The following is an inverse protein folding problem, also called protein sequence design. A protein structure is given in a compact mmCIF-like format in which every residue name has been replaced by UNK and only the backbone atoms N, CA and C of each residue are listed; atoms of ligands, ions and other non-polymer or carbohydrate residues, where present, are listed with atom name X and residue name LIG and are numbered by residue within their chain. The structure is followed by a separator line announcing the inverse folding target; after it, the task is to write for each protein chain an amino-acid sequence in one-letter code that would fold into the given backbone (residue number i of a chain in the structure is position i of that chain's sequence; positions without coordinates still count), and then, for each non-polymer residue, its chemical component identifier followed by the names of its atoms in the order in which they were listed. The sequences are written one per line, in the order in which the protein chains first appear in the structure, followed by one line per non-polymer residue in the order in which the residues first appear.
data_IF_045561551803
#
_entry.id   IF_045561551803
#
_cell.length_a   1.000
_cell.length_b   1.000
_cell.length_c   1.000
_cell.angle_alpha   90.00
_cell.angle_beta   90.00
_cell.angle_gamma   90.00
#
_symmetry.space_group_name_H-M   'P 1'
#
loop_
_entity.id
_entity.type
_entity.pdbx_description
1 polymer ?
#
# COMPACT_ATOMS: atom_id res chain seq x y z
N UNK A 1 -1.90 -4.73 5.55
CA UNK A 1 -2.34 -5.28 3.82
C UNK A 1 -3.36 -5.05 3.49
N UNK A 2 -4.05 -4.09 3.10
CA UNK A 2 -5.37 -3.68 2.05
C UNK A 2 -4.88 -3.93 0.86
N UNK A 3 -5.38 -5.08 0.96
CA UNK A 3 -5.80 -5.92 -0.34
C UNK A 3 -6.78 -5.90 -1.36
N UNK A 4 -7.95 -5.25 -0.64
CA UNK A 4 -8.83 -5.07 -1.25
C UNK A 4 -9.64 -3.83 -2.33
N UNK A 5 -8.61 -3.18 -2.17
CA UNK A 5 -8.14 -1.48 -2.99
C UNK A 5 -7.25 -1.23 -3.58
N UNK A 6 -7.79 -1.26 -5.03
CA UNK A 6 -6.30 -0.30 -5.82
C UNK A 6 -5.57 1.00 -5.42
N UNK A 7 -4.62 1.21 -5.37
CA UNK A 7 -4.23 2.45 -5.04
C UNK A 7 -4.22 3.61 -6.60
N UNK A 8 -4.29 5.21 -5.96
CA UNK A 8 -4.34 6.06 -6.69
C UNK A 8 -2.68 6.73 -6.47
N UNK A 9 -2.28 6.70 -7.46
CA UNK A 9 -1.22 7.16 -7.95
C UNK A 9 -0.56 8.60 -8.40
N UNK A 10 -1.87 8.71 -8.65
CA UNK A 10 -2.16 10.49 -9.62
C UNK A 10 -1.44 11.77 -8.62
N UNK A 11 -1.15 11.34 -7.74
CA UNK A 11 -1.49 12.54 -7.13
C UNK A 11 0.61 12.41 -5.65
N UNK A 12 1.13 11.75 -6.65
CA UNK A 12 1.60 10.91 -5.52
C UNK A 12 1.75 10.22 -4.32
N UNK A 13 2.62 9.87 -3.67
CA UNK A 13 2.26 9.34 -1.92
C UNK A 13 1.63 10.67 -1.21
N UNK A 14 0.35 10.75 -0.27
CA UNK A 14 0.00 11.85 0.33
C UNK A 14 -0.20 11.41 2.03
N UNK A 15 -0.60 11.74 2.63
CA UNK A 15 0.21 11.61 4.15
C UNK A 15 -1.19 10.65 4.41
N UNK A 16 -2.50 11.09 3.97
CA UNK A 16 -3.31 9.86 4.51
C UNK A 16 -3.97 8.71 3.28
N UNK A 17 -3.14 7.77 3.70
CA UNK A 17 -3.46 6.48 2.64
C UNK A 17 -4.99 5.88 2.34
N UNK A 18 -5.73 6.51 3.26
CA UNK A 18 -7.47 6.03 2.90
C UNK A 18 -7.47 6.78 1.72
N UNK A 19 -6.79 8.42 1.74
CA UNK A 19 -7.26 9.24 0.40
C UNK A 19 -6.40 8.81 -1.07
N UNK A 20 -5.92 7.47 -0.80
CA UNK A 20 -4.99 6.64 -2.06
C UNK A 20 -6.06 5.60 -2.18
N UNK A 21 -7.05 5.27 -1.90
CA UNK A 21 -7.44 4.34 -2.21
C UNK A 21 -8.67 4.36 -3.17
N UNK A 22 -8.74 3.58 -3.95
CA UNK A 22 -9.77 3.78 -5.23
C UNK A 22 -10.60 2.72 -4.95
N UNK A 23 -12.07 3.29 -5.13
CA UNK A 23 -13.39 3.19 -4.33
C UNK A 23 -13.60 1.58 -5.29
N UNK A 24 -14.21 0.74 -4.76
CA UNK A 24 -14.69 -0.19 -5.47
C UNK A 24 -16.30 -0.94 -5.05
N UNK A 25 -17.20 -1.70 -5.39
CA UNK A 25 -18.36 -1.92 -5.22
C UNK A 25 -18.19 -3.15 -4.74
N UNK A 26 -18.16 -3.44 -3.43
CA UNK A 26 -18.35 -4.83 -2.56
C UNK A 26 -19.71 -4.99 -1.86
N UNK A 27 -19.95 -6.60 -1.48
CA UNK A 27 -21.10 -6.48 -0.55
C UNK A 27 -20.29 -7.66 0.91
N UNK A 28 -20.11 -6.61 2.00
CA UNK A 28 -19.82 -7.13 3.31
C UNK A 28 -20.96 -7.80 4.18
N UNK A 29 -20.71 -9.20 4.64
CA UNK A 29 -22.00 -9.54 5.67
C UNK A 29 -20.98 -9.94 6.59
N UNK A 30 -21.20 -9.54 7.74
CA UNK A 30 -20.77 -9.69 8.94
C UNK A 30 -21.84 -10.23 10.24
N UNK A 31 -20.85 -11.32 11.59
CA UNK A 31 -21.72 -11.78 12.03
C UNK A 31 -20.80 -11.54 13.22
N UNK A 32 -21.55 -11.40 14.55
CA UNK A 32 -20.81 -11.20 15.72
C UNK A 32 -21.09 -12.23 16.67
N UNK A 33 -20.03 -12.81 17.70
CA UNK A 33 -20.04 -13.24 18.57
C UNK A 33 -19.76 -12.42 19.87
N UNK A 34 -20.03 -13.16 21.25
CA UNK A 34 -19.39 -12.12 22.52
C UNK A 34 -17.55 -11.86 22.50
N UNK A 35 -16.51 -12.42 22.02
CA UNK A 35 -15.36 -12.28 21.87
C UNK A 35 -14.60 -12.24 20.26
N UNK A 36 -15.60 -12.40 19.29
CA UNK A 36 -15.45 -12.82 17.71
C UNK A 36 -16.58 -12.17 16.71
N UNK A 37 -15.49 -12.52 15.40
CA UNK A 37 -16.43 -11.82 14.04
C UNK A 37 -15.96 -12.32 13.26
N UNK A 38 -17.24 -12.93 12.46
CA UNK A 38 -16.64 -13.01 11.23
C UNK A 38 -17.34 -12.22 10.34
N UNK A 39 -16.94 -11.52 8.56
CA UNK A 39 -16.84 -10.93 7.70
C UNK A 39 -16.46 -11.79 6.85
N UNK A 40 -17.34 -11.73 5.95
CA UNK A 40 -17.67 -12.68 4.40
C UNK A 40 -17.60 -11.55 3.65
N UNK A 41 -16.76 -11.02 2.34
CA UNK A 41 -16.37 -10.18 1.40
C UNK A 41 -16.92 -11.03 0.21
N UNK A 42 -17.91 -10.12 -1.01
CA UNK A 42 -17.75 -10.47 -2.62
C UNK A 42 -17.39 -9.30 -2.91
N UNK A 43 -17.52 -9.05 -4.06
CA UNK A 43 -17.06 -8.72 -5.25
C UNK A 43 -17.40 -9.12 -6.49
N UNK A 44 -17.91 -8.16 -7.09
CA UNK A 44 -18.83 -9.07 -8.54
C UNK A 44 -17.58 -8.51 -9.96
N UNK A 45 -16.17 -8.11 -9.06
CA UNK A 45 -15.14 -7.26 -10.49
C UNK A 45 -14.17 -6.81 -8.95
N UNK A 46 -12.86 -6.07 -9.46
CA UNK A 46 -12.20 -5.12 -8.90
C UNK A 46 -11.56 -4.06 -9.57
N UNK A 47 -11.34 -3.49 -8.81
CA UNK A 47 -10.69 -1.99 -9.28
C UNK A 47 -9.53 -1.69 -9.25
N UNK A 48 -8.45 -1.81 -10.28
CA UNK A 48 -6.89 -1.88 -10.37
C UNK A 48 -6.27 -0.72 -9.53
N UNK A 49 -4.73 -0.94 -9.13
CA UNK A 49 -4.44 0.58 -9.02
C UNK A 49 -4.45 1.32 -10.37
N UNK A 50 -4.44 2.47 -9.62
CA UNK A 50 -4.09 3.69 -10.82
C UNK A 50 -2.54 3.91 -11.26
N UNK A 51 -1.87 3.20 -11.73
CA UNK A 51 -0.21 3.78 -12.26
C UNK A 51 -0.64 5.27 -13.08
N UNK A 52 -0.21 6.38 -12.68
CA UNK A 52 0.23 7.55 -13.48
C UNK A 52 1.23 6.78 -14.81
N UNK A 53 0.63 6.94 -16.17
CA UNK A 53 1.54 6.73 -16.93
C UNK A 53 2.29 8.01 -17.86
N UNK A 54 1.61 9.66 -17.43
CA UNK A 54 1.77 10.88 -17.43
C UNK A 54 2.24 11.72 -16.50
N UNK A 55 2.91 12.78 -16.79
CA UNK A 55 2.70 13.90 -15.66
C UNK A 55 4.20 13.99 -14.78
N UNK A 56 4.13 14.51 -13.47
CA UNK A 56 5.08 14.54 -12.91
C UNK A 56 5.32 13.17 -11.82
N UNK A 57 4.13 12.17 -12.06
CA UNK A 57 4.25 10.98 -11.06
C UNK A 57 4.78 9.83 -11.93
N UNK A 58 4.89 9.73 -13.24
CA UNK A 58 5.16 9.50 -13.87
C UNK A 58 5.42 8.07 -13.72
N UNK A 59 4.96 6.78 -13.56
CA UNK A 59 5.56 5.26 -13.26
C UNK A 59 6.30 4.92 -14.90
N UNK A 60 6.17 5.08 -15.92
CA UNK A 60 6.18 4.85 -17.35
C UNK A 60 7.69 5.16 -17.87
N UNK A 61 8.58 4.84 -18.27
CA UNK A 61 10.04 5.51 -18.38
C UNK A 61 9.47 6.11 -19.87
N UNK A 62 10.45 7.43 -20.23
CA UNK A 62 10.07 8.07 -21.37
C UNK A 62 10.16 7.13 -22.62
N UNK A 63 11.23 6.21 -23.21
CA UNK A 63 11.18 5.38 -23.88
C UNK A 63 10.11 4.76 -24.22
N UNK A 64 9.00 4.31 -22.91
CA UNK A 64 7.74 3.65 -23.41
C UNK A 64 6.53 4.94 -23.37
N UNK A 65 6.92 5.90 -23.95
CA UNK A 65 5.65 7.42 -23.86
C UNK A 65 4.58 6.63 -24.75
N UNK A 66 4.98 6.44 -25.98
CA UNK A 66 4.27 5.83 -27.30
C UNK A 66 3.84 4.29 -26.95
N UNK A 67 3.71 3.65 -26.11
CA UNK A 67 3.06 2.29 -25.62
C UNK A 67 1.59 2.17 -25.79
N UNK A 68 1.15 1.72 -26.53
CA UNK A 68 -0.74 1.18 -26.64
C UNK A 68 -0.74 0.30 -25.21
N UNK A 69 -1.55 1.00 -24.59
CA UNK A 69 -1.76 -0.26 -23.48
C UNK A 69 -3.11 -0.89 -24.14
N UNK A 70 -3.17 -2.44 -23.73
CA UNK A 70 -4.70 -2.92 -24.02
C UNK A 70 -5.23 -2.88 -22.21
N UNK A 71 -6.36 -2.72 -21.99
CA UNK A 71 -6.57 -2.57 -20.29
C UNK A 71 -7.98 -4.25 -20.24
N UNK A 72 -7.61 -5.29 -19.43
CA UNK A 72 -8.54 -6.08 -19.03
C UNK A 72 -9.52 -5.52 -18.99
N UNK A 73 -11.06 -6.30 -19.12
CA UNK A 73 -12.38 -5.70 -18.36
C UNK A 73 -12.21 -5.78 -17.29
N UNK A 74 -12.02 -5.62 -16.02
CA UNK A 74 -11.98 -6.34 -14.43
C UNK A 74 -13.31 -5.80 -13.39
N UNK A 75 -14.23 -5.14 -14.27
CA UNK A 75 -15.70 -5.03 -13.80
C UNK A 75 -16.70 -6.10 -14.42
N UNK A 76 -16.18 -7.72 -14.75
CA UNK A 76 -17.05 -8.48 -14.94
C UNK A 76 -16.92 -9.48 -13.75
N UNK A 77 -18.47 -10.05 -14.06
CA UNK A 77 -18.59 -11.49 -13.20
C UNK A 77 -17.12 -12.42 -13.28
N UNK A 78 -16.71 -12.51 -14.37
CA UNK A 78 -15.40 -13.32 -14.35
C UNK A 78 -14.03 -12.69 -13.85
N UNK A 79 -14.07 -11.33 -13.11
CA UNK A 79 -13.08 -10.94 -12.45
C UNK A 79 -13.71 -10.58 -10.74
N UNK A 80 -14.40 -11.41 -10.41
CA UNK A 80 -14.92 -11.66 -8.98
C UNK A 80 -14.04 -11.93 -7.87
N UNK A 81 -14.19 -11.23 -6.66
CA UNK A 81 -12.61 -11.81 -5.49
C UNK A 81 -14.14 -11.81 -4.22
N UNK A 82 -13.42 -12.97 -3.36
CA UNK A 82 -14.16 -13.02 -2.48
C UNK A 82 -13.77 -13.30 -1.43
N UNK A 83 -13.60 -13.02 -0.24
CA UNK A 83 -13.06 -12.69 1.48
C UNK A 83 -13.45 -12.96 2.51
N UNK A 84 -12.74 -13.80 3.35
CA UNK A 84 -13.68 -13.98 4.69
C UNK A 84 -12.09 -13.29 5.65
N UNK A 85 -12.85 -12.95 6.55
CA UNK A 85 -12.36 -12.71 7.98
C UNK A 85 -12.37 -12.84 9.13
N UNK A 86 -12.04 -13.88 9.95
CA UNK A 86 -12.39 -14.21 11.47
C UNK A 86 -11.28 -13.53 12.30
N UNK A 87 -11.78 -12.61 13.35
CA UNK A 87 -11.70 -11.88 14.65
C UNK A 87 -11.74 -12.16 15.79
N UNK A 88 -10.78 -12.93 16.47
CA UNK A 88 -11.20 -12.56 18.04
C UNK A 88 -10.50 -11.55 18.85
N UNK A 89 -11.26 -11.23 19.82
CA UNK A 89 -10.72 -10.08 20.70
C UNK A 89 -10.54 -10.58 22.15
N UNK A 90 -9.95 -11.08 22.78
CA UNK A 90 -9.51 -11.15 23.62
C UNK A 90 -8.89 -10.22 25.12
N UNK A 91 -9.11 -9.53 25.62
CA UNK A 91 -8.61 -8.67 27.09
C UNK A 91 -7.96 -7.53 25.98
N UNK A 92 -6.54 -8.00 25.90
CA UNK A 92 -5.20 -6.47 25.41
C UNK A 92 -4.74 -7.44 24.35
N UNK A 93 -5.21 -8.97 23.23
CA UNK A 93 -5.20 -9.45 22.42
C UNK A 93 -6.13 -9.50 21.42
N UNK A 94 -6.14 -8.75 19.87
CA UNK A 94 -6.60 -8.98 18.75
C UNK A 94 -5.92 -10.18 18.01
N UNK A 95 -6.52 -10.94 17.27
CA UNK A 95 -5.76 -11.37 16.56
C UNK A 95 -6.89 -11.78 15.54
N UNK A 96 -6.75 -12.06 13.73
CA UNK A 96 -7.39 -11.99 12.67
C UNK A 96 -6.56 -13.15 12.16
N UNK A 97 -7.84 -13.71 11.39
CA UNK A 97 -7.03 -14.50 10.40
C UNK A 97 -8.14 -14.33 9.48
N UNK A 98 -7.34 -14.18 8.21
CA UNK A 98 -7.97 -13.50 6.54
C UNK A 98 -7.67 -14.52 5.97
N UNK A 99 -9.20 -15.19 4.68
CA UNK A 99 -8.28 -15.46 3.46
C UNK A 99 -8.92 -14.75 2.56
N UNK A 100 -8.74 -14.56 1.25
CA UNK A 100 -8.98 -13.89 0.21
C UNK A 100 -8.56 -14.47 -0.98
N UNK A 101 -9.44 -14.33 -2.20
CA UNK A 101 -9.33 -14.73 -3.34
C UNK A 101 -9.45 -13.85 -4.34
N UNK A 102 -8.84 -12.47 -5.03
CA UNK A 102 -8.86 -12.15 -5.93
C UNK A 102 -7.63 -11.56 -6.65
N UNK A 103 -7.70 -10.70 -6.82
CA UNK A 103 -6.22 -10.45 -8.41
C UNK A 103 -5.59 -9.12 -7.66
N UNK A 104 -3.94 -9.77 -7.88
CA UNK A 104 -3.73 -7.96 -7.29
C UNK A 104 -3.63 -6.93 -8.18
N UNK A 105 -3.68 -5.96 -7.46
CA UNK A 105 -4.66 -4.73 -7.78
C UNK A 105 -3.02 -4.24 -8.91
N UNK A 106 -1.65 -4.22 -8.63
CA UNK A 106 -1.17 -3.69 -9.55
C UNK A 106 -0.42 -4.53 -10.63
N UNK A 107 -0.55 -4.10 -11.96
CA UNK A 107 -1.06 -5.01 -13.50
C UNK A 107 0.47 -5.74 -13.64
N UNK A 108 0.85 -7.03 -14.15
CA UNK A 108 1.51 -7.15 -14.81
C UNK A 108 1.69 -6.97 -16.20
N UNK A 109 2.03 -7.20 -17.34
CA UNK A 109 2.57 -7.10 -18.77
C UNK A 109 2.46 -8.35 -19.41
N UNK A 110 2.02 -8.07 -20.79
CA UNK A 110 2.96 -9.24 -21.99
C UNK A 110 2.86 -7.94 -23.09
N UNK A 111 3.86 -8.35 -23.95
CA UNK A 111 4.34 -7.73 -25.27
C UNK A 111 3.43 -7.96 -26.23
N UNK A 112 2.16 -7.52 -27.04
CA UNK A 112 2.32 -8.20 -27.77
C UNK A 112 2.28 -7.86 -29.10
N UNK A 113 3.25 -6.28 -29.42
CA UNK A 113 3.69 -6.24 -30.23
C UNK A 113 5.16 -5.04 -30.24
N UNK A 114 5.86 -5.39 -30.91
CA UNK A 114 7.46 -4.29 -30.68
C UNK A 114 6.93 -2.63 -31.27
N UNK A 115 6.82 -3.47 -32.51
CA UNK A 115 6.13 -1.83 -33.97
C UNK A 115 5.24 -1.69 -34.33
N UNK A 116 4.43 -0.97 -33.89
CA UNK A 116 4.33 -0.48 -32.40
C UNK A 116 4.27 -0.81 -31.37
N UNK A 117 5.03 -0.66 -30.13
CA UNK A 117 5.18 -1.33 -29.06
C UNK A 117 3.61 -1.49 -28.21
N UNK A 118 3.23 -2.68 -28.50
CA UNK A 118 1.94 -2.65 -27.59
C UNK A 118 1.91 -4.08 -26.65
N UNK A 119 1.42 -3.39 -25.42
CA UNK A 119 1.40 -4.22 -24.01
C UNK A 119 -0.42 -4.46 -23.57
N UNK A 120 -0.44 -5.57 -23.27
CA UNK A 120 -1.97 -6.11 -22.44
C UNK A 120 -1.43 -5.73 -21.25
N UNK A 121 -2.53 -5.46 -20.46
CA UNK A 121 -2.19 -5.08 -18.64
C UNK A 121 -2.94 -6.23 -18.42
N UNK A 122 -1.98 -7.08 -17.24
CA UNK A 122 -2.77 -8.43 -17.11
C UNK A 122 -2.53 -8.43 -15.58
N UNK A 123 -3.84 -9.18 -14.46
CA UNK A 123 -4.06 -9.19 -13.15
C UNK A 123 -3.41 -10.50 -12.88
N UNK A 124 -2.87 -10.69 -12.02
CA UNK A 124 -2.40 -12.32 -11.49
C UNK A 124 -3.41 -12.23 -10.73
N UNK A 125 -4.33 -13.39 -10.82
CA UNK A 125 -4.65 -14.06 -9.40
C UNK A 125 -3.75 -14.78 -8.22
N UNK A 126 -4.59 -14.41 -7.48
CA UNK A 126 -4.48 -14.64 -5.84
C UNK A 126 -5.14 -15.36 -5.16
N UNK A 127 -4.14 -16.43 -3.94
CA UNK A 127 -5.17 -16.78 -2.85
C UNK A 127 -4.02 -16.14 -1.44
N UNK A 128 -4.86 -15.31 -0.68
CA UNK A 128 -4.06 -14.61 0.09
C UNK A 128 -4.33 -15.64 1.25
N UNK A 129 -3.47 -16.09 2.44
CA UNK A 129 -3.83 -16.56 3.91
C UNK A 129 -3.23 -15.33 4.42
N UNK A 130 -3.65 -15.03 5.68
CA UNK A 130 -3.42 -13.82 6.13
C UNK A 130 -3.56 -14.10 7.98
N UNK A 131 -2.96 -13.48 8.69
CA UNK A 131 -2.79 -13.35 9.93
C UNK A 131 -2.44 -11.62 10.11
N UNK A 132 -3.62 -11.17 11.23
CA UNK A 132 -3.28 -9.71 11.88
C UNK A 132 -2.92 -10.24 13.04
N UNK A 133 -2.44 -9.70 14.04
CA UNK A 133 -2.24 -9.32 15.49
C UNK A 133 -2.08 -7.90 16.21
N UNK A 134 -3.24 -7.98 16.74
CA UNK A 134 -2.22 -6.58 18.04
C UNK A 134 -2.28 -6.52 19.60
N UNK A 135 -1.48 -6.42 20.21
CA UNK A 135 -1.51 -6.69 21.78
C UNK A 135 -1.14 -5.26 22.21
N UNK A 136 -2.01 -4.74 23.17
CA UNK A 136 -1.67 -3.47 24.20
C UNK A 136 -1.18 -3.73 25.49
N UNK A 137 -0.19 -2.89 25.41
CA UNK A 137 0.75 -3.11 26.75
C UNK A 137 0.45 -1.53 26.58
N UNK A 138 -0.36 -0.98 27.90
CA UNK A 138 0.26 0.74 27.97
C UNK A 138 1.88 0.99 28.31
N UNK A 139 2.57 1.79 27.67
CA UNK A 139 2.14 2.80 27.43
C UNK A 139 2.26 2.44 25.94
N UNK A 140 2.10 1.57 25.01
CA UNK A 140 2.85 0.57 23.93
C UNK A 140 1.53 0.00 23.00
N UNK A 141 1.63 0.15 21.74
CA UNK A 141 1.14 -1.42 21.16
C UNK A 141 1.79 -2.09 20.18
N UNK A 142 1.79 -3.30 20.33
CA UNK A 142 2.47 -3.81 19.24
C UNK A 142 1.70 -4.34 18.11
N UNK A 143 2.06 -3.83 16.87
CA UNK A 143 0.72 -4.63 16.01
C UNK A 143 1.80 -5.71 14.78
N UNK A 144 1.30 -7.23 14.33
CA UNK A 144 1.96 -7.63 13.49
C UNK A 144 0.44 -8.02 12.18
N UNK A 145 1.45 -8.10 11.40
CA UNK A 145 0.77 -8.67 9.66
C UNK A 145 1.39 -9.65 9.44
N UNK A 146 0.88 -11.08 8.54
CA UNK A 146 1.75 -11.83 7.79
C UNK A 146 0.75 -12.32 7.13
N UNK A 147 1.00 -12.72 5.60
CA UNK A 147 0.05 -13.15 4.71
C UNK A 147 1.42 -13.74 3.75
N UNK A 148 0.68 -14.74 3.34
CA UNK A 148 0.96 -16.07 2.49
C UNK A 148 0.41 -15.51 0.97
N UNK A 149 0.99 -15.30 0.07
CA UNK A 149 0.49 -15.06 -1.52
C UNK A 149 0.49 -16.11 -2.61
N UNK A 150 -0.65 -16.91 -2.47
CA UNK A 150 -0.54 -18.49 -3.46
C UNK A 150 -1.04 -17.64 -5.06
N UNK A 151 -0.06 -17.64 -5.96
CA UNK A 151 -0.07 -17.21 -7.35
C UNK A 151 -0.89 -17.68 -7.87
N UNK A 152 -1.56 -17.77 -9.27
CA UNK A 152 -1.58 -18.49 -10.23
C UNK A 152 -0.43 -19.08 -10.96
N UNK A 153 0.44 -18.07 -11.17
CA UNK A 153 1.88 -18.45 -11.59
C UNK A 153 2.79 -18.96 -10.39
N UNK A 154 2.02 -20.18 -9.70
CA UNK A 154 2.74 -21.72 -8.85
C UNK A 154 4.21 -21.60 -9.06
N UNK A 155 4.68 -21.49 -10.16
CA UNK A 155 6.13 -22.20 -10.59
C UNK A 155 7.04 -20.89 -11.28
N UNK A 156 6.46 -19.95 -11.00
CA UNK A 156 7.46 -18.86 -11.44
C UNK A 156 7.76 -18.38 -12.43
N UNK A 157 6.83 -19.00 -13.83
CA UNK A 157 7.74 -19.30 -15.12
C UNK A 157 6.81 -18.77 -16.25
N UNK A 158 5.82 -17.85 -15.74
CA UNK A 158 5.24 -16.43 -16.38
C UNK A 158 5.87 -15.48 -16.04
N UNK A 159 6.53 -14.72 -16.91
CA UNK A 159 7.00 -13.16 -16.66
C UNK A 159 6.17 -12.54 -17.01
N UNK A 160 4.74 -12.40 -17.02
CA UNK A 160 3.79 -11.37 -17.36
C UNK A 160 3.11 -11.50 -16.01
N UNK A 161 3.30 -12.93 -14.81
CA UNK A 161 2.59 -13.22 -13.93
C UNK A 161 3.05 -12.60 -12.50
N UNK A 162 2.56 -12.07 -11.69
CA UNK A 162 3.44 -12.14 -9.86
C UNK A 162 3.56 -13.84 -9.65
N UNK A 163 4.81 -13.95 -8.87
CA UNK A 163 5.15 -15.19 -8.07
C UNK A 163 4.47 -15.40 -6.87
N UNK A 164 4.83 -16.38 -6.30
CA UNK A 164 3.72 -16.69 -4.74
C UNK A 164 4.54 -15.40 -4.07
N UNK A 165 4.31 -14.99 -3.27
CA UNK A 165 4.66 -14.03 -2.06
C UNK A 165 4.62 -14.35 -0.80
N UNK A 166 5.88 -14.13 0.11
CA UNK A 166 5.08 -13.46 1.52
C UNK A 166 5.60 -12.01 2.17
N UNK A 167 4.62 -11.75 2.45
CA UNK A 167 4.43 -10.05 2.72
C UNK A 167 4.19 -10.28 4.37
N UNK A 168 5.18 -9.30 5.05
CA UNK A 168 4.78 -9.52 6.52
C UNK A 168 4.60 -7.63 7.13
N UNK A 169 4.67 -7.50 8.28
CA UNK A 169 4.87 -6.05 8.59
C UNK A 169 4.72 -6.41 10.53
N UNK A 170 5.31 -5.59 11.42
CA UNK A 170 5.61 -5.81 12.36
C UNK A 170 5.75 -3.91 12.70
N UNK A 171 4.69 -3.79 13.71
CA UNK A 171 4.62 -2.14 13.87
C UNK A 171 5.07 -1.92 15.52
N UNK A 172 5.96 -1.13 16.34
CA UNK A 172 5.85 -1.29 17.80
C UNK A 172 5.20 0.82 18.11
N UNK A 173 4.64 1.10 18.89
CA UNK A 173 3.79 2.71 18.90
C UNK A 173 4.07 2.58 20.18
N UNK A 174 3.71 3.95 20.51
CA UNK A 174 4.08 4.27 21.93
C UNK A 174 2.88 5.88 21.80
N UNK A 175 2.24 5.77 22.48
CA UNK A 175 1.23 6.66 22.79
C UNK A 175 1.32 7.51 24.17
N UNK A 176 2.13 9.05 24.38
CA UNK A 176 2.08 9.54 25.62
C UNK A 176 0.79 9.99 26.16
N UNK A 177 0.30 9.49 27.82
CA UNK A 177 -1.34 9.23 28.17
C UNK A 177 -1.48 11.01 28.85
N UNK A 178 0.23 11.81 28.33
CA UNK A 178 -0.51 13.14 29.50
C UNK A 178 -0.63 14.24 28.51
N UNK A 179 0.09 14.09 27.04
CA UNK A 179 0.28 15.11 26.34
C UNK A 179 -0.33 14.62 24.81
N UNK A 180 -0.53 12.90 24.45
CA UNK A 180 -1.10 12.32 23.38
C UNK A 180 0.05 12.62 22.29
N UNK A 181 1.26 12.48 22.69
CA UNK A 181 2.31 12.35 21.73
C UNK A 181 2.59 11.40 21.74
N UNK A 182 2.40 10.70 19.86
CA UNK A 182 2.23 9.41 19.32
C UNK A 182 3.56 9.56 18.65
N UNK A 183 4.43 8.63 18.78
CA UNK A 183 5.70 7.53 18.25
C UNK A 183 5.40 6.09 17.83
N UNK A 184 5.46 6.33 16.22
CA UNK A 184 5.56 4.53 15.54
C UNK A 184 6.60 4.40 14.80
N UNK A 185 7.27 3.06 14.86
CA UNK A 185 8.09 2.67 13.92
C UNK A 185 7.87 1.20 13.76
N UNK A 186 7.81 1.06 12.10
CA UNK A 186 6.92 -0.04 11.12
C UNK A 186 7.95 -0.69 10.58
N UNK A 187 8.22 -1.60 10.88
CA UNK A 187 9.21 -2.67 9.90
C UNK A 187 8.25 -3.96 8.77
N UNK A 188 8.16 -3.44 7.40
CA UNK A 188 7.26 -3.97 6.24
C UNK A 188 7.98 -4.96 5.07
N UNK A 189 7.96 -6.03 4.77
CA UNK A 189 8.80 -6.19 3.56
C UNK A 189 7.84 -7.23 3.06
N UNK A 190 8.19 -7.64 2.16
CA UNK A 190 8.11 -8.93 1.22
C UNK A 190 8.98 -9.74 0.63
N UNK A 191 9.04 -11.30 0.51
CA UNK A 191 9.84 -12.15 -0.18
C UNK A 191 8.90 -13.09 -1.10
N UNK A 192 9.64 -12.61 -2.69
CA UNK A 192 8.89 -13.18 -3.58
C UNK A 192 9.31 -14.88 -3.90
N UNK A 193 9.12 -15.70 -4.13
CA UNK A 193 9.55 -17.28 -4.31
C UNK A 193 9.67 -17.28 -5.75
N UNK A 194 10.48 -18.35 -6.20
CA UNK A 194 10.84 -18.36 -7.43
C UNK A 194 11.08 -17.21 -8.20
N UNK A 195 11.55 -16.39 -7.72
CA UNK A 195 12.45 -14.94 -8.39
C UNK A 195 12.82 -15.18 -9.23
N UNK A 196 12.88 -14.74 -10.74
CA UNK A 196 13.36 -14.82 -12.02
C UNK A 196 15.07 -13.82 -11.98
N UNK A 197 15.47 -14.62 -12.75
CA UNK A 197 16.62 -13.49 -13.18
C UNK A 197 16.38 -12.63 -14.59
N UNK A 198 15.09 -12.51 -15.19
CA UNK A 198 15.10 -12.49 -16.53
C UNK A 198 14.66 -11.01 -16.11
N UNK A 199 15.30 -9.99 -16.63
CA UNK A 199 15.08 -8.48 -16.71
C UNK A 199 13.48 -8.31 -17.38
N UNK A 200 13.00 -8.83 -18.32
CA UNK A 200 11.88 -8.60 -18.71
C UNK A 200 10.58 -8.93 -17.64
N UNK A 201 10.85 -9.85 -16.62
CA UNK A 201 10.02 -10.65 -15.49
C UNK A 201 9.34 -9.55 -14.96
N UNK A 202 8.35 -9.29 -14.13
CA UNK A 202 7.39 -8.83 -13.71
C UNK A 202 7.76 -7.97 -12.34
N UNK A 203 8.07 -9.59 -11.75
CA UNK A 203 8.97 -9.36 -10.27
C UNK A 203 9.96 -8.95 -10.74
N UNK A 204 10.84 -8.70 -11.52
CA UNK A 204 12.42 -8.05 -11.53
C UNK A 204 11.87 -6.67 -11.85
N UNK A 205 11.10 -5.89 -12.76
CA UNK A 205 10.96 -4.97 -12.91
C UNK A 205 10.76 -4.46 -11.79
N UNK A 206 9.32 -4.87 -11.16
CA UNK A 206 8.80 -3.92 -9.71
C UNK A 206 9.66 -4.55 -8.56
N UNK A 207 10.55 -4.96 -8.37
CA UNK A 207 11.69 -5.16 -7.48
C UNK A 207 12.75 -3.76 -6.96
N UNK A 208 12.89 -4.28 -5.73
CA UNK A 208 13.98 -3.14 -5.27
C UNK A 208 15.13 -3.60 -5.35
N UNK A 209 16.00 -2.95 -6.10
CA UNK A 209 17.13 -3.46 -6.81
C UNK A 209 17.45 -4.70 -7.13
N UNK A 210 16.25 -5.11 -7.99
CA UNK A 210 16.78 -6.53 -8.53
C UNK A 210 16.42 -7.63 -7.72
N UNK A 211 16.32 -7.69 -6.47
CA UNK A 211 15.79 -8.45 -5.20
C UNK A 211 14.64 -9.10 -5.69
N UNK A 212 14.82 -10.26 -4.75
CA UNK A 212 13.49 -11.15 -4.33
C UNK A 212 12.79 -10.53 -2.93
N UNK A 213 13.47 -10.24 -2.25
CA UNK A 213 12.63 -9.36 -1.18
C UNK A 213 12.95 -7.78 -0.96
N UNK A 214 12.18 -7.40 -0.33
CA UNK A 214 11.84 -6.02 -0.14
C UNK A 214 12.02 -5.35 0.91
N UNK A 215 12.08 -4.62 1.76
CA UNK A 215 12.13 -4.05 3.11
C UNK A 215 11.76 -2.67 3.21
N UNK A 216 10.71 -2.13 3.78
CA UNK A 216 10.62 -0.88 4.15
C UNK A 216 10.11 -0.28 5.55
N UNK A 217 11.03 0.63 6.13
CA UNK A 217 10.93 0.80 7.25
C UNK A 217 10.00 2.16 7.60
N UNK A 218 9.22 2.38 8.35
CA UNK A 218 8.17 3.50 8.36
C UNK A 218 8.49 3.82 9.94
N UNK A 219 8.96 5.22 10.32
CA UNK A 219 8.49 5.95 11.39
C UNK A 219 8.08 7.09 11.04
N UNK A 220 7.17 7.30 12.00
CA UNK A 220 5.50 8.31 12.53
C UNK A 220 5.86 9.14 13.98
N UNK A 221 5.45 10.15 13.19
CA UNK A 221 5.49 11.17 14.84
C UNK A 221 4.55 12.58 15.04
N UNK A 222 3.77 12.43 15.69
CA UNK A 222 2.74 12.79 15.97
C UNK A 222 3.10 13.81 17.01
N UNK A 223 2.43 15.21 17.10
CA UNK A 223 2.83 16.00 18.51
C UNK A 223 1.67 16.90 18.69
N UNK A 224 0.50 16.85 19.34
CA UNK A 224 -0.61 17.99 19.26
C UNK A 224 0.04 19.14 20.31
N UNK A 225 -0.31 20.55 20.57
CA UNK A 225 0.34 21.29 20.89
C UNK A 225 -1.08 21.99 21.24
N UNK A 226 -1.02 23.28 21.87
CA UNK A 226 -2.27 24.18 22.68
C UNK A 226 -3.43 23.52 22.88
N UNK A 227 -3.50 22.40 23.63
CA UNK A 227 -4.73 21.85 24.10
C UNK A 227 -5.64 21.01 22.69
N UNK A 228 -4.28 20.56 21.67
CA UNK A 228 -4.29 19.87 20.79
C UNK A 228 -5.64 20.39 19.51
N UNK A 229 -5.19 21.80 19.60
CA UNK A 229 -5.84 22.74 18.68
C UNK A 229 -4.53 22.35 17.41
N UNK A 230 -3.52 22.55 17.70
CA UNK A 230 -2.15 22.64 16.49
C UNK A 230 -1.48 21.15 16.96
N UNK A 231 -1.12 20.68 15.80
CA UNK A 231 -0.38 18.76 15.30
C UNK A 231 0.52 18.98 14.79
N UNK A 232 1.43 18.49 14.91
CA UNK A 232 3.07 18.64 14.36
C UNK A 232 2.91 16.86 13.82
N UNK A 233 2.95 16.62 13.08
CA UNK A 233 3.42 15.59 11.83
C UNK A 233 4.59 15.27 11.42
N UNK A 234 4.92 14.22 11.91
CA UNK A 234 6.45 13.55 10.82
C UNK A 234 6.38 12.05 10.38
N UNK A 235 6.35 12.23 8.82
CA UNK A 235 6.25 10.51 8.55
C UNK A 235 7.31 10.58 7.73
N UNK A 236 8.38 9.23 8.14
CA UNK A 236 9.46 8.55 6.87
C UNK A 236 8.62 7.22 6.41
N UNK A 237 9.34 7.16 5.34
CA UNK A 237 9.21 6.00 4.53
C UNK A 237 10.22 5.47 3.60
N UNK A 238 11.41 4.77 4.62
CA UNK A 238 12.34 4.45 3.57
C UNK A 238 12.89 3.04 3.26
N UNK A 239 13.01 2.16 2.14
CA UNK A 239 13.04 1.34 1.41
C UNK A 239 14.56 1.32 1.34
N UNK A 240 15.10 0.14 1.81
CA UNK A 240 16.39 -0.90 2.26
C UNK A 240 17.33 -1.01 1.30
N UNK A 241 16.35 -1.84 0.72
CA UNK A 241 16.93 -2.07 -0.53
C UNK A 241 17.40 -1.21 -1.92
N UNK A 242 16.31 -0.29 -2.18
CA UNK A 242 16.37 0.90 -3.21
C UNK A 242 17.26 1.98 -2.65
N UNK A 243 17.41 1.97 -1.59
CA UNK A 243 17.64 3.45 -0.64
C UNK A 243 16.70 4.55 -1.39
N UNK A 244 15.48 4.46 -1.50
CA UNK A 244 14.52 5.31 -1.93
C UNK A 244 14.03 6.16 -0.59
N UNK A 245 13.53 7.06 -0.36
CA UNK A 245 12.89 7.70 0.84
C UNK A 245 11.57 8.56 0.57
N UNK A 246 10.49 8.51 0.90
CA UNK A 246 10.07 9.58 1.13
C UNK A 246 9.53 10.52 2.73
N UNK A 247 10.10 11.60 2.64
CA UNK A 247 9.49 12.32 3.84
C UNK A 247 8.16 13.31 3.75
N UNK A 248 7.20 13.27 5.04
CA UNK A 248 6.22 13.77 5.00
C UNK A 248 6.51 14.80 6.43
N UNK A 249 5.70 16.37 6.16
CA UNK A 249 5.49 16.92 7.21
C UNK A 249 4.45 17.76 7.07
N UNK A 250 3.89 17.92 8.55
CA UNK A 250 2.41 18.64 8.35
C UNK A 250 2.42 19.28 9.48
N UNK A 251 1.72 20.16 9.09
CA UNK A 251 1.23 21.30 10.35
C UNK A 251 -0.16 21.60 10.58
N UNK A 252 -1.02 20.84 11.13
CA UNK A 252 -2.46 21.18 10.82
C UNK A 252 -2.77 22.51 12.49
N UNK A 253 -4.14 23.13 12.17
CA UNK A 253 -4.51 24.18 13.44
C UNK A 253 -6.16 23.80 13.31
N UNK A 254 -7.07 23.52 14.30
CA UNK A 254 -8.52 23.56 14.59
C UNK A 254 -8.97 24.82 14.48
N UNK A 255 -9.29 25.24 13.42
CA UNK A 255 -10.33 26.66 13.83
C UNK A 255 -10.98 26.64 14.66
N UNK A 256 -12.12 25.27 14.59
CA UNK A 256 -13.67 24.82 15.21
C UNK A 256 -13.13 23.10 15.22
N UNK A 257 -14.10 22.83 15.58
CA UNK A 257 -14.26 21.40 15.84
C UNK A 257 -14.10 20.51 14.50
N UNK A 258 -15.41 21.42 13.39
CA UNK A 258 -15.28 20.63 12.32
C UNK A 258 -14.74 21.88 11.12
N UNK A 259 -13.51 22.57 11.34
CA UNK A 259 -12.46 23.50 10.80
C UNK A 259 -11.17 23.09 10.95
N UNK A 260 -10.76 22.78 10.07
CA UNK A 260 -9.00 22.81 10.09
C UNK A 260 -8.36 24.14 8.95
N UNK A 261 -6.99 24.22 9.28
CA UNK A 261 -6.68 24.48 8.57
C UNK A 261 -5.06 23.81 8.02
N UNK A 262 -4.11 23.44 7.05
CA UNK A 262 -3.29 22.99 7.33
C UNK A 262 -2.41 23.33 6.21
N UNK A 263 -1.02 23.37 6.49
CA UNK A 263 0.35 23.28 5.70
C UNK A 263 1.02 21.73 5.74
N UNK A 264 1.28 20.98 4.41
CA UNK A 264 1.81 20.22 4.51
C UNK A 264 3.11 19.72 3.55
N UNK A 265 4.27 19.60 3.15
CA UNK A 265 5.27 19.50 2.72
C UNK A 265 5.63 17.43 2.32
N UNK A 266 5.75 17.45 1.07
CA UNK A 266 6.40 15.85 0.85
C UNK A 266 7.50 16.04 -0.22
N UNK A 267 8.54 15.43 0.64
CA UNK A 267 9.98 15.24 0.16
C UNK A 267 10.36 14.26 -0.44
N UNK A 268 10.49 13.82 -1.71
CA UNK A 268 11.05 12.73 -2.30
C UNK A 268 12.89 12.31 -2.45
N UNK A 269 13.52 11.08 -2.39
CA UNK A 269 14.82 11.17 -2.77
C UNK A 269 15.23 9.96 -2.89
N UNK A 270 16.44 9.44 -2.75
CA UNK A 270 17.13 8.69 -2.88
C UNK A 270 18.86 8.97 -1.75
N UNK A 271 18.97 7.91 -1.27
CA UNK A 271 20.54 8.35 -0.21
C UNK A 271 21.67 7.52 -1.26
N UNK A 272 21.32 6.96 -2.65
CA UNK A 272 22.39 6.46 -3.45
C UNK A 272 21.95 6.24 -4.53
N UNK A 273 22.60 5.40 -5.49
CA UNK A 273 22.45 5.47 -7.18
C UNK A 273 21.58 4.40 -7.32
N UNK A 274 21.35 3.35 -6.72
CA UNK A 274 19.99 2.69 -7.11
C UNK A 274 18.49 3.31 -7.59
N UNK A 275 18.03 2.52 -8.50
CA UNK A 275 16.25 2.43 -9.32
C UNK A 275 15.46 2.62 -7.82
N UNK A 276 14.92 3.69 -7.45
CA UNK A 276 13.72 3.34 -6.42
C UNK A 276 12.42 4.13 -7.41
N UNK A 277 10.83 4.21 -6.86
CA UNK A 277 10.27 4.67 -6.52
C UNK A 277 10.04 6.06 -6.90
N UNK A 278 10.72 6.13 -5.05
CA UNK A 278 10.95 7.65 -4.73
C UNK A 278 12.22 8.36 -5.73
N UNK A 279 12.83 7.71 -6.07
CA UNK A 279 13.98 8.61 -6.57
C UNK A 279 13.57 8.83 -8.08
N UNK A 280 12.95 8.41 -8.97
CA UNK A 280 11.98 8.69 -10.06
C UNK A 280 10.93 10.12 -9.50
N UNK A 281 10.73 10.59 -8.29
CA UNK A 281 10.25 11.50 -8.27
C UNK A 281 10.91 12.89 -7.35
N UNK A 282 12.12 12.37 -7.29
CA UNK A 282 12.99 13.39 -6.10
C UNK A 282 12.97 14.94 -6.60
N UNK A 283 12.23 15.03 -7.92
CA UNK A 283 12.61 16.48 -8.54
C UNK A 283 10.65 17.12 -7.91
N UNK A 284 10.06 16.11 -7.44
CA UNK A 284 8.68 16.20 -7.60
C UNK A 284 8.18 16.48 -5.88
N UNK A 285 8.78 17.43 -4.89
CA UNK A 285 8.28 17.26 -3.98
C UNK A 285 7.24 18.61 -3.83
N UNK A 286 6.68 18.68 -2.62
CA UNK A 286 5.42 19.18 -2.80
C UNK A 286 5.08 19.88 -1.54
N UNK A 287 4.24 21.27 -1.84
CA UNK A 287 4.39 22.12 -0.59
C UNK A 287 2.58 22.11 -1.16
N UNK A 288 1.33 21.50 0.38
CA UNK A 288 0.26 21.64 -0.05
C UNK A 288 -0.01 22.72 0.87
N UNK A 289 -0.95 23.67 0.74
CA UNK A 289 -1.76 24.33 1.82
C UNK A 289 -3.23 24.53 1.69
N UNK A 290 -3.96 24.02 2.79
CA UNK A 290 -5.30 24.07 2.66
C UNK A 290 -6.51 24.30 3.46
N UNK A 291 -7.70 24.05 3.45
CA UNK A 291 -8.95 23.74 4.49
C UNK A 291 -9.45 22.98 4.11
N UNK A 292 -9.95 22.14 5.39
CA UNK A 292 -10.47 21.15 5.43
C UNK A 292 -11.98 21.24 6.26
N UNK A 293 -12.84 20.96 5.97
CA UNK A 293 -14.31 20.95 6.69
C UNK A 293 -15.19 19.92 6.52
N UNK A 294 -15.93 19.76 7.56
CA UNK A 294 -16.79 18.27 7.78
C UNK A 294 -18.21 18.72 8.00
N UNK A 295 -19.00 18.50 7.32
CA UNK A 295 -20.49 18.66 7.32
C UNK A 295 -21.38 17.52 7.12
#
# INVERSE_FOLDING_TARGET
MDVLQGRDLRRGLVDDLEKMKRPTFMTLFTTYWEASSLELLFKPGFTPSYLPTEGRYSLIPPAFSTATFTEMDTHTLSAYEIGSRYRISKGKLDTGLLYFNGYYPDPGFSITSLAPLSLDLIYTRYQLFGLESSLFFEPFTLAFEGGFFLSEDRSGSDSALFNNKLAYLAELSYTHPSTSAFVALAYQGRYVFDFSTNASDIDVLSSYDGKAYENTLIFVVEYPLIQQKLTLRGALTYQMESEGYAFLLGLSYALEDNLQVFGKATFYGALGTKSSLYKSWDDNDVVMVGLQAWF
#
